data_IF_210842689188
#
_entry.id   IF_210842689188
#
_cell.length_a   1.000
_cell.length_b   1.000
_cell.length_c   1.000
_cell.angle_alpha   90.00
_cell.angle_beta   90.00
_cell.angle_gamma   90.00
#
_symmetry.space_group_name_H-M   'P 1'
#
loop_
_entity.id
_entity.type
_entity.pdbx_description
1 polymer ?
#
# COMPACT_ATOMS: atom_id res chain seq x y z
N UNK A 1 -11.40 -2.28 5.45
CA UNK A 1 -10.32 -1.12 4.94
C UNK A 1 -8.59 -1.53 5.35
N UNK A 2 -7.63 -1.68 4.99
CA UNK A 2 -6.16 -2.05 5.49
C UNK A 2 -5.78 -0.45 5.52
N UNK A 3 -5.91 -0.27 6.97
CA UNK A 3 -4.19 0.35 7.54
C UNK A 3 -3.48 0.30 8.04
N UNK A 4 -2.61 1.14 8.19
CA UNK A 4 -1.41 1.56 8.70
C UNK A 4 -1.43 1.19 10.80
N UNK A 5 -0.80 0.43 10.91
CA UNK A 5 -1.26 0.16 12.71
C UNK A 5 -1.30 1.38 13.80
N UNK A 6 -1.53 1.77 14.87
CA UNK A 6 -1.32 2.82 15.83
C UNK A 6 0.06 3.30 15.68
N UNK A 7 0.93 2.21 15.10
CA UNK A 7 2.30 2.78 15.16
C UNK A 7 2.52 3.54 14.11
N UNK A 8 1.61 3.49 12.89
CA UNK A 8 2.04 4.22 11.47
C UNK A 8 2.90 2.82 10.81
N UNK A 9 2.56 1.67 10.99
CA UNK A 9 3.80 0.80 10.51
C UNK A 9 3.00 -0.17 9.86
N UNK A 10 3.29 -1.08 8.74
CA UNK A 10 2.20 -2.10 7.64
C UNK A 10 1.96 -3.10 8.58
N UNK A 11 0.55 -3.14 8.28
CA UNK A 11 -0.13 -4.65 9.23
C UNK A 11 0.75 -5.81 9.26
N UNK A 12 0.87 -5.75 7.42
CA UNK A 12 1.54 -7.00 7.47
C UNK A 12 3.21 -7.21 7.86
N UNK A 13 3.95 -6.32 7.32
CA UNK A 13 5.28 -6.29 7.42
C UNK A 13 5.94 -6.11 8.78
N UNK A 14 4.70 -5.02 9.99
CA UNK A 14 5.25 -4.46 10.74
C UNK A 14 6.37 -3.57 10.96
N UNK A 15 7.02 -2.99 10.02
CA UNK A 15 7.76 -2.39 9.41
C UNK A 15 6.95 -1.17 9.55
N UNK A 16 7.86 0.05 9.69
CA UNK A 16 7.06 1.54 9.30
C UNK A 16 7.92 2.34 8.04
N UNK A 17 6.24 2.38 7.02
CA UNK A 17 6.66 2.69 5.18
C UNK A 17 7.70 3.98 5.23
N UNK A 18 8.22 4.17 4.20
CA UNK A 18 8.92 5.33 4.06
C UNK A 18 8.08 6.38 3.68
N UNK A 19 8.57 7.66 4.16
CA UNK A 19 7.61 8.73 3.85
C UNK A 19 7.79 9.42 1.96
N UNK A 20 7.13 9.19 1.39
CA UNK A 20 7.66 9.77 -0.09
C UNK A 20 6.65 11.20 -0.41
N UNK A 21 7.23 12.11 -0.35
CA UNK A 21 6.87 13.58 -0.89
C UNK A 21 7.11 13.92 -2.52
N UNK A 22 6.58 14.14 -3.18
CA UNK A 22 6.70 14.10 -4.75
C UNK A 22 6.71 15.97 -4.37
N UNK A 23 8.13 15.79 -4.99
CA UNK A 23 8.26 17.54 -5.36
C UNK A 23 7.61 17.62 -6.33
N UNK A 24 6.96 19.10 -6.11
CA UNK A 24 6.15 19.53 -6.86
C UNK A 24 4.91 20.12 -7.18
N UNK A 25 4.61 21.23 -7.46
CA UNK A 25 3.02 21.82 -6.67
C UNK A 25 2.22 20.80 -7.53
N UNK A 26 1.88 19.92 -6.36
CA UNK A 26 0.51 19.09 -6.74
C UNK A 26 0.72 17.83 -6.38
N UNK A 27 2.08 17.48 -5.66
CA UNK A 27 2.68 16.11 -5.64
C UNK A 27 1.61 15.44 -4.03
N UNK A 28 0.90 14.19 -4.75
CA UNK A 28 0.03 13.80 -3.07
C UNK A 28 1.13 13.00 -2.89
N UNK A 29 1.65 13.11 -1.62
CA UNK A 29 2.55 12.12 -1.23
C UNK A 29 1.77 11.22 -0.69
N UNK A 30 3.00 10.09 -0.55
CA UNK A 30 2.23 8.10 0.32
C UNK A 30 3.55 7.87 0.75
N UNK A 31 2.94 6.87 2.15
CA UNK A 31 3.39 6.40 2.39
C UNK A 31 4.05 4.87 2.19
N UNK A 32 5.47 4.52 1.49
CA UNK A 32 5.68 3.29 1.00
C UNK A 32 6.27 2.10 1.78
N UNK A 33 5.61 1.47 1.49
CA UNK A 33 5.95 -0.65 2.49
C UNK A 33 7.13 -0.59 1.42
N UNK A 34 8.70 -1.07 1.76
CA UNK A 34 9.35 -1.22 0.76
C UNK A 34 9.66 -3.09 1.23
N UNK A 35 8.92 -3.17 1.74
CA UNK A 35 8.77 -4.67 2.03
C UNK A 35 7.70 -5.88 1.23
N UNK A 36 6.90 -5.36 1.35
CA UNK A 36 5.38 -5.65 0.73
C UNK A 36 5.11 -4.95 -0.59
N UNK A 37 5.76 -3.71 -1.15
CA UNK A 37 5.20 -3.20 -2.04
C UNK A 37 4.21 -2.38 -1.53
N UNK A 38 3.74 -2.30 -1.11
CA UNK A 38 2.43 -1.68 -0.28
C UNK A 38 2.23 -0.03 -0.53
N UNK A 39 1.37 0.48 -0.78
CA UNK A 39 1.38 2.08 -0.75
C UNK A 39 0.10 2.73 0.30
N UNK A 40 0.21 3.38 0.87
CA UNK A 40 -0.31 4.18 1.80
C UNK A 40 -0.95 5.38 1.97
N UNK A 41 -1.78 5.97 1.75
CA UNK A 41 -2.41 7.82 1.75
C UNK A 41 -1.62 8.05 2.99
N UNK A 42 -1.30 9.24 2.91
CA UNK A 42 -0.78 9.67 4.10
C UNK A 42 -1.25 10.84 4.91
N UNK A 43 -2.97 10.66 4.06
CA UNK A 43 -3.62 11.63 5.00
C UNK A 43 -4.31 10.86 5.76
N UNK A 44 -5.02 9.26 5.17
CA UNK A 44 -6.08 8.44 5.98
C UNK A 44 -5.29 7.48 6.09
N UNK A 45 -4.45 7.01 5.89
CA UNK A 45 -3.33 6.20 6.33
C UNK A 45 -3.92 4.50 5.33
N UNK A 46 -4.94 4.64 4.92
CA UNK A 46 -5.11 3.52 3.77
C UNK A 46 -4.49 2.75 3.22
N UNK A 47 -4.62 1.61 2.91
CA UNK A 47 -3.65 1.23 1.31
C UNK A 47 -4.46 1.64 0.56
N UNK A 48 -4.00 2.26 -0.44
CA UNK A 48 -4.43 2.59 -1.93
C UNK A 48 -3.85 1.80 -2.84
N UNK A 49 -2.79 1.01 -2.94
CA UNK A 49 -2.28 0.28 -4.06
C UNK A 49 -1.62 -0.87 -3.43
N UNK A 50 -1.37 -1.69 -3.83
CA UNK A 50 -0.76 -3.06 -3.14
C UNK A 50 0.04 -3.65 -4.89
N UNK A 51 1.19 -3.58 -5.03
CA UNK A 51 2.28 -4.34 -6.36
C UNK A 51 3.27 -5.79 -4.93
N UNK A 52 2.63 -5.64 -4.06
CA UNK A 52 2.69 -6.83 -3.34
C UNK A 52 2.36 -8.28 -4.22
N UNK A 53 3.31 -9.02 -4.80
CA UNK A 53 3.34 -10.28 -5.55
C UNK A 53 2.72 -11.59 -4.35
N UNK A 54 1.44 -12.00 -4.48
CA UNK A 54 1.27 -13.38 -3.72
C UNK A 54 1.93 -14.40 -4.96
N UNK A 55 2.38 -15.22 -4.31
CA UNK A 55 2.20 -16.96 -5.18
C UNK A 55 1.52 -17.37 -5.11
N UNK A 56 0.49 -17.60 -6.32
CA UNK A 56 -0.39 -18.17 -5.98
C UNK A 56 0.03 -19.83 -6.19
N UNK A 57 -1.00 -20.59 -5.02
CA UNK A 57 -0.47 -21.77 -4.74
C UNK A 57 -1.00 -23.02 -5.83
N UNK A 58 -1.42 -22.49 -6.84
CA UNK A 58 -2.30 -23.53 -8.27
C UNK A 58 -0.91 -24.13 -9.09
N UNK A 59 -0.33 -22.85 -9.24
CA UNK A 59 0.82 -22.70 -10.86
C UNK A 59 1.86 -22.03 -10.25
N UNK A 60 2.31 -21.64 -9.49
CA UNK A 60 3.10 -20.89 -9.21
C UNK A 60 3.71 -19.44 -9.88
N UNK A 61 2.12 -18.91 -10.66
CA UNK A 61 2.27 -17.76 -10.99
C UNK A 61 1.80 -16.92 -10.25
N UNK A 62 2.47 -15.54 -10.47
CA UNK A 62 2.50 -14.22 -10.19
C UNK A 62 0.73 -14.04 -10.38
N UNK A 63 -0.23 -13.30 -9.20
CA UNK A 63 -1.42 -12.37 -9.72
C UNK A 63 -0.94 -11.32 -9.25
N UNK A 64 -1.63 -10.53 -9.98
CA UNK A 64 -2.20 -9.14 -9.91
C UNK A 64 -3.06 -8.66 -8.95
N UNK A 65 -3.36 -8.41 -7.66
CA UNK A 65 -4.29 -8.36 -7.10
C UNK A 65 -5.19 -6.18 -7.56
N UNK A 66 -5.48 -5.66 -8.36
CA UNK A 66 -6.12 -4.81 -8.77
C UNK A 66 -7.45 -4.72 -7.54
N UNK A 67 -6.91 -4.51 -6.15
CA UNK A 67 -7.90 -4.14 -5.59
C UNK A 67 -8.80 -2.88 -5.82
N UNK A 68 -9.39 -2.34 -6.56
CA UNK A 68 -10.11 -1.13 -6.78
C UNK A 68 -11.12 -1.05 -5.73
N UNK A 69 -11.19 -0.50 -4.96
CA UNK A 69 -12.09 -0.15 -3.82
C UNK A 69 -12.87 0.46 -4.46
N UNK A 70 -14.03 0.61 -5.20
CA UNK A 70 -15.09 0.96 -5.67
C UNK A 70 -15.53 1.81 -4.66
N UNK A 71 -15.48 3.35 -4.53
CA UNK A 71 -15.98 3.98 -3.73
C UNK A 71 -17.51 4.18 -4.41
N UNK A 72 -18.81 3.33 -3.81
CA UNK A 72 -20.18 4.23 -4.25
C UNK A 72 -20.45 5.54 -3.34
N UNK A 73 -20.71 6.58 -4.15
CA UNK A 73 -20.80 7.57 -3.90
C UNK A 73 -22.27 7.85 -2.88
#
# INVERSE_FOLDING_TARGET
>A
MITLNEKNQCPFCKIKPLRYKTGGAGGSGHYFCYRCDRKYSLKTKEMVESWAWKKDGVNGEFVYFDTVVEIEK
#
